data_IF_873214076489
#
_entry.id   IF_873214076489
#
_cell.length_a   1.000
_cell.length_b   1.000
_cell.length_c   1.000
_cell.angle_alpha   90.00
_cell.angle_beta   90.00
_cell.angle_gamma   90.00
#
_symmetry.space_group_name_H-M   'P 1'
#
loop_
_entity.id
_entity.type
_entity.pdbx_description
1 polymer ?
#
# COMPACT_ATOMS: atom_id res chain seq x y z
N UNK A 1 -19.30 6.78 20.30
CA UNK A 1 -19.74 5.78 19.92
C UNK A 1 -18.29 5.94 18.02
N UNK A 2 -17.33 5.76 18.74
CA UNK A 2 -16.38 5.62 17.42
C UNK A 2 -16.77 5.04 15.94
N UNK A 3 -16.48 5.78 15.38
CA UNK A 3 -17.09 5.42 13.83
C UNK A 3 -15.84 4.39 13.40
N UNK A 4 -16.03 3.11 13.59
CA UNK A 4 -14.75 1.98 13.26
C UNK A 4 -14.55 2.38 11.42
N UNK A 5 -13.59 3.21 11.34
CA UNK A 5 -13.09 3.51 9.85
C UNK A 5 -12.28 2.29 9.45
N UNK A 6 -13.77 2.25 8.12
CA UNK A 6 -13.77 0.92 7.57
C UNK A 6 -12.49 1.08 6.74
N UNK A 7 -11.18 -0.11 7.09
CA UNK A 7 -10.07 -0.09 6.03
C UNK A 7 -10.36 -1.15 4.81
N UNK A 8 -10.96 -0.79 4.11
CA UNK A 8 -11.29 -1.18 2.63
C UNK A 8 -10.05 -1.77 1.77
N UNK A 9 -9.61 -2.85 1.87
CA UNK A 9 -8.83 -3.47 1.47
C UNK A 9 -9.57 -4.46 0.16
N UNK A 10 -9.51 -3.80 -1.11
CA UNK A 10 -9.68 -4.37 -2.15
C UNK A 10 -8.84 -5.62 -2.86
N UNK A 11 -9.43 -7.19 -3.07
CA UNK A 11 -8.46 -8.07 -3.17
C UNK A 11 -9.21 -8.13 -4.65
N UNK A 12 -8.21 -7.91 -5.76
CA UNK A 12 -9.13 -7.72 -7.34
C UNK A 12 -10.59 -7.25 -7.30
N UNK A 13 -10.23 -6.62 -8.71
CA UNK A 13 -11.07 -5.16 -9.47
C UNK A 13 -12.91 -5.55 -9.21
N UNK A 14 -13.05 -5.06 -7.94
CA UNK A 14 -14.23 -4.94 -7.66
C UNK A 14 -15.05 -3.95 -8.54
N UNK A 15 -16.15 -3.96 -9.22
CA UNK A 15 -16.64 -2.87 -9.29
C UNK A 15 -16.76 -1.73 -8.85
N UNK A 16 -16.25 -1.12 -7.79
CA UNK A 16 -16.51 -0.33 -7.02
C UNK A 16 -14.73 0.65 -6.38
N UNK A 17 -14.02 -0.07 -7.42
CA UNK A 17 -12.74 1.10 -7.10
C UNK A 17 -13.06 2.54 -7.24
N UNK A 18 -13.80 2.88 -8.12
CA UNK A 18 -13.91 4.18 -8.33
C UNK A 18 -14.49 5.16 -7.40
N UNK A 19 -15.91 4.72 -6.78
CA UNK A 19 -16.46 5.16 -5.81
C UNK A 19 -15.39 5.25 -4.31
N UNK A 20 -14.63 4.42 -4.17
CA UNK A 20 -13.86 3.96 -3.21
C UNK A 20 -12.72 5.36 -2.93
N UNK A 21 -11.83 5.53 -4.41
CA UNK A 21 -10.82 6.27 -4.78
C UNK A 21 -11.48 7.97 -4.49
N UNK A 22 -12.70 7.50 -5.00
CA UNK A 22 -13.45 9.21 -4.96
C UNK A 22 -13.63 9.28 -2.91
N UNK A 23 -13.92 8.50 -2.86
CA UNK A 23 -14.05 8.40 -1.16
C UNK A 23 -12.61 8.86 0.04
N UNK A 24 -11.92 8.10 -1.07
CA UNK A 24 -10.60 8.51 0.11
C UNK A 24 -10.27 10.09 -0.27
N UNK A 25 -10.48 10.50 -1.38
CA UNK A 25 -9.92 11.78 -2.14
C UNK A 25 -10.64 12.73 -1.12
N UNK A 26 -11.90 12.69 -1.37
CA UNK A 26 -12.70 13.44 -0.28
C UNK A 26 -12.73 13.56 1.20
N UNK A 27 -12.67 12.65 1.77
CA UNK A 27 -11.72 12.37 2.91
C UNK A 27 -9.81 12.70 3.28
N UNK A 28 -9.59 12.60 2.52
CA UNK A 28 -7.94 12.82 2.63
C UNK A 28 -7.27 11.88 3.50
N UNK A 29 -7.96 10.59 3.24
CA UNK A 29 -7.37 9.33 3.73
C UNK A 29 -6.59 8.48 2.93
N UNK A 30 -5.57 7.52 3.32
CA UNK A 30 -5.01 6.99 2.24
C UNK A 30 -5.67 5.72 1.07
N UNK A 31 -5.35 5.98 0.45
CA UNK A 31 -6.70 4.91 -0.72
C UNK A 31 -5.28 3.61 -0.55
N UNK A 32 -5.94 3.00 -0.07
CA UNK A 32 -4.87 0.86 -0.53
C UNK A 32 -5.72 -0.16 -1.61
N UNK A 33 -4.86 0.14 -2.70
CA UNK A 33 -5.19 -1.80 -3.08
C UNK A 33 -4.69 -3.06 -3.33
N UNK A 34 -5.30 -4.36 -3.53
CA UNK A 34 -4.38 -5.45 -3.25
C UNK A 34 -4.97 -5.93 -4.88
N UNK A 35 -4.10 -6.68 -5.19
CA UNK A 35 -3.84 -7.26 -6.67
C UNK A 35 -2.92 -8.46 -6.87
N UNK A 36 -3.93 -9.77 -6.71
CA UNK A 36 -2.96 -10.63 -7.19
C UNK A 36 -2.09 -10.72 -8.39
N UNK A 37 -0.88 -10.81 -8.35
CA UNK A 37 0.43 -10.62 -9.44
C UNK A 37 1.08 -12.05 -10.15
N UNK A 38 0.99 -12.85 -9.30
CA UNK A 38 0.80 -14.36 -9.15
C UNK A 38 0.81 -15.28 -8.89
N UNK A 39 0.63 -16.48 -8.59
CA UNK A 39 0.86 -17.66 -7.27
C UNK A 39 1.37 -17.30 -5.97
N UNK A 40 2.77 -16.49 -6.10
CA UNK A 40 3.39 -16.37 -5.10
C UNK A 40 3.14 -14.93 -4.35
N UNK A 41 2.36 -13.90 -4.74
CA UNK A 41 2.63 -12.49 -4.60
C UNK A 41 1.63 -11.68 -4.99
N UNK A 42 0.91 -10.61 -3.63
CA UNK A 42 -0.10 -9.94 -4.19
C UNK A 42 0.62 -8.61 -4.76
N UNK A 43 0.43 -7.18 -5.33
CA UNK A 43 0.90 -6.25 -5.13
C UNK A 43 -0.31 -5.64 -4.27
N UNK A 44 0.31 -4.24 -3.61
CA UNK A 44 -0.09 -3.84 -2.88
C UNK A 44 0.36 -2.62 -3.49
N UNK A 45 -0.48 -1.37 -3.44
CA UNK A 45 -0.67 -0.47 -3.89
C UNK A 45 -1.33 0.92 -2.78
N UNK A 46 -0.85 2.05 -2.67
CA UNK A 46 -1.30 3.02 -2.07
C UNK A 46 -1.11 4.43 -2.77
N UNK A 47 -2.18 5.43 -1.93
CA UNK A 47 -2.16 6.96 -3.17
C UNK A 47 -2.29 8.02 -1.62
N UNK A 48 -1.59 8.43 -1.48
CA UNK A 48 -1.36 9.84 -0.41
C UNK A 48 -1.40 11.03 -1.54
N UNK A 49 -1.09 11.45 -2.43
CA UNK A 49 -1.06 12.26 -3.44
C UNK A 49 -2.23 13.36 -3.19
N UNK A 50 -3.06 13.17 -2.44
CA UNK A 50 -4.30 14.30 -2.02
C UNK A 50 -3.75 15.19 -0.32
N UNK A 51 -3.12 13.97 -0.03
CA UNK A 51 -2.73 15.07 1.31
C UNK A 51 -1.47 15.75 1.84
N UNK A 52 -1.67 16.38 2.41
CA UNK A 52 -0.55 17.45 2.81
C UNK A 52 1.04 17.14 3.88
N UNK A 53 1.15 15.60 3.23
CA UNK A 53 2.71 15.43 3.83
C UNK A 53 3.35 15.18 2.60
N UNK A 54 4.79 15.38 3.53
CA UNK A 54 6.20 15.47 2.54
C UNK A 54 6.02 13.50 1.85
N UNK A 55 5.61 13.38 0.54
CA UNK A 55 5.60 12.68 -0.25
C UNK A 55 7.11 12.00 -0.27
N UNK A 56 8.24 12.23 -0.29
CA UNK A 56 9.53 12.12 -0.40
C UNK A 56 9.94 11.59 1.03
N UNK A 57 9.75 11.77 2.10
CA UNK A 57 9.81 11.56 3.11
C UNK A 57 9.21 10.13 3.51
N UNK A 58 7.81 10.31 3.24
CA UNK A 58 6.92 9.86 3.43
C UNK A 58 7.54 7.86 2.61
N UNK A 59 7.73 8.31 1.42
CA UNK A 59 8.45 7.27 0.57
C UNK A 59 8.74 6.58 0.62
N UNK A 60 10.16 7.51 0.87
CA UNK A 60 11.52 6.71 1.67
C UNK A 60 11.33 5.79 2.90
N UNK A 61 10.38 6.54 3.67
CA UNK A 61 10.33 5.55 5.04
C UNK A 61 9.48 4.33 4.38
N UNK A 62 8.30 3.84 3.92
CA UNK A 62 7.95 3.05 3.33
C UNK A 62 8.69 2.04 2.74
N UNK A 63 9.53 2.38 1.67
CA UNK A 63 10.62 1.91 0.79
C UNK A 63 11.39 0.97 2.24
N UNK A 64 12.08 1.73 3.19
CA UNK A 64 13.27 1.11 3.85
C UNK A 64 12.34 0.15 4.78
N UNK A 65 10.66 0.06 4.89
CA UNK A 65 10.06 -0.91 5.80
C UNK A 65 10.13 -1.84 4.78
N UNK A 66 9.75 -1.89 3.75
CA UNK A 66 9.51 -3.13 2.40
C UNK A 66 10.79 -3.32 2.02
N UNK A 67 11.94 -2.65 2.37
CA UNK A 67 13.43 -3.53 2.10
C UNK A 67 13.81 -4.35 2.87
N UNK A 68 13.43 -4.00 3.94
CA UNK A 68 13.55 -5.06 5.77
C UNK A 68 12.71 -5.70 5.24
N UNK A 69 11.44 -6.11 4.97
CA UNK A 69 10.58 -7.18 4.76
C UNK A 69 10.95 -8.00 3.63
N UNK A 70 11.53 -7.52 2.29
CA UNK A 70 11.73 -8.36 1.72
C UNK A 70 13.33 -9.23 1.71
N UNK A 71 14.10 -8.54 2.40
CA UNK A 71 15.56 -9.01 3.50
C UNK A 71 15.20 -10.08 4.19
N UNK A 72 13.86 -9.70 5.02
CA UNK A 72 13.70 -10.97 6.20
C UNK A 72 13.24 -12.01 5.50
N UNK A 73 12.36 -11.77 4.26
CA UNK A 73 11.09 -13.12 3.56
C UNK A 73 12.30 -13.44 2.76
N UNK A 74 14.10 -13.79 2.45
CA UNK A 74 14.52 -13.94 1.39
C UNK A 74 13.91 -13.60 -0.01
N UNK A 75 13.63 -13.07 -0.27
CA UNK A 75 12.83 -12.29 -1.29
C UNK A 75 13.80 -12.28 -2.78
N UNK A 76 13.79 -13.02 -3.90
CA UNK A 76 14.81 -12.32 -4.73
C UNK A 76 14.75 -10.99 -5.30
N UNK A 77 16.22 -10.45 -5.64
CA UNK A 77 16.26 -9.15 -6.10
C UNK A 77 15.22 -8.96 -7.04
N UNK A 78 15.40 -9.86 -8.05
CA UNK A 78 14.95 -10.14 -9.51
C UNK A 78 13.20 -10.03 -9.48
N UNK A 79 12.74 -10.49 -8.13
CA UNK A 79 11.08 -10.53 -8.17
C UNK A 79 10.67 -9.04 -7.90
N UNK A 80 11.78 -8.07 -7.30
CA UNK A 80 10.77 -6.91 -6.88
C UNK A 80 11.92 -5.75 -7.22
N UNK A 81 12.78 -5.61 -8.05
CA UNK A 81 13.79 -4.48 -8.26
C UNK A 81 12.77 -3.73 -9.17
N UNK A 82 11.72 -3.86 -10.03
CA UNK A 82 11.09 -2.81 -10.76
C UNK A 82 9.99 -1.89 -10.01
N UNK A 83 9.92 -2.15 -8.44
CA UNK A 83 9.30 -1.44 -7.82
C UNK A 83 10.36 -0.31 -7.02
N UNK A 84 11.62 -0.72 -6.93
CA UNK A 84 12.01 -0.31 -6.46
C UNK A 84 12.69 1.61 -7.12
N UNK A 85 12.56 1.59 -8.74
CA UNK A 85 12.44 2.44 -9.85
C UNK A 85 11.93 3.61 -9.72
N UNK A 86 10.48 3.78 -8.69
CA UNK A 86 9.32 4.51 -8.96
C UNK A 86 9.87 5.99 -8.25
N UNK A 87 9.05 6.86 -8.97
CA UNK A 87 9.34 8.38 -8.17
C UNK A 87 9.77 8.49 -6.98
N UNK A 88 8.08 8.04 -6.59
CA UNK A 88 7.43 7.46 -5.13
C UNK A 88 7.25 6.26 -4.92
N UNK A 89 7.85 5.56 -3.71
CA UNK A 89 7.55 4.45 -3.58
C UNK A 89 6.39 3.93 -3.07
N UNK A 90 5.13 3.79 -4.30
CA UNK A 90 3.76 3.57 -3.99
C UNK A 90 3.22 2.11 -4.10
N UNK A 91 3.98 1.41 -5.08
CA UNK A 91 3.28 0.11 -5.51
C UNK A 91 4.49 -0.53 -4.69
N UNK A 92 4.37 -2.24 -4.18
CA UNK A 92 5.27 -3.22 -3.34
C UNK A 92 4.57 -4.84 -3.72
N UNK A 93 5.58 -5.67 -4.01
CA UNK A 93 5.04 -7.01 -4.01
C UNK A 93 5.30 -7.64 -2.68
N UNK A 94 3.80 -7.83 -1.97
CA UNK A 94 4.02 -8.51 -0.96
C UNK A 94 3.39 -9.98 -1.15
N UNK A 95 3.89 -11.53 -0.31
CA UNK A 95 4.34 -12.30 -0.32
C UNK A 95 2.23 -13.17 0.30
N UNK A 96 2.25 -13.74 -1.00
CA UNK A 96 0.92 -14.74 -0.54
C UNK A 96 0.56 -15.02 1.06
N UNK A 97 -0.73 -14.70 1.74
CA UNK A 97 -0.85 -14.74 3.40
C UNK A 97 -0.44 -13.23 3.79
N UNK A 98 0.46 -12.34 3.51
CA UNK A 98 0.62 -11.60 3.96
C UNK A 98 -0.01 -9.96 3.84
N UNK A 99 -0.88 -10.39 2.46
CA UNK A 99 -1.18 -9.39 1.88
C UNK A 99 -2.20 -8.42 2.49
N UNK A 100 -3.18 -8.81 3.35
CA UNK A 100 -4.30 -8.42 4.02
C UNK A 100 -3.22 -7.57 5.38
N UNK A 101 -2.71 -7.96 6.19
CA UNK A 101 -2.08 -7.49 7.42
C UNK A 101 -1.14 -6.60 6.84
N UNK A 102 -0.47 -6.90 5.71
CA UNK A 102 0.87 -5.83 5.31
C UNK A 102 -0.28 -4.19 4.74
N UNK A 103 -1.26 -4.49 4.41
CA UNK A 103 -2.53 -3.61 3.68
C UNK A 103 -2.79 -2.77 4.99
N UNK A 104 -3.70 -3.14 5.97
CA UNK A 104 -4.16 -2.81 6.85
C UNK A 104 -2.88 -1.77 8.09
N UNK A 105 -1.76 -2.32 8.14
CA UNK A 105 -0.81 -2.02 8.84
C UNK A 105 0.04 -0.61 7.66
N UNK A 106 -0.40 -0.87 6.73
CA UNK A 106 0.24 0.53 5.94
C UNK A 106 -0.10 1.56 6.20
N UNK A 107 -2.13 1.01 6.21
CA UNK A 107 -3.11 2.43 6.47
C UNK A 107 -3.04 2.84 7.46
N UNK A 108 -2.76 2.07 8.70
CA UNK A 108 -2.19 2.82 10.28
C UNK A 108 -1.56 3.37 10.11
N UNK A 109 -0.50 3.20 9.25
CA UNK A 109 0.92 4.21 9.38
C UNK A 109 0.95 5.36 8.88
N UNK A 110 0.10 5.39 7.63
CA UNK A 110 -0.37 6.54 6.94
C UNK A 110 -0.93 7.28 7.64
N UNK A 111 -2.23 6.40 7.93
CA UNK A 111 -3.14 7.76 8.46
C UNK A 111 -2.74 8.27 10.17
N UNK A 112 -1.65 7.90 10.42
CA UNK A 112 -0.45 8.64 11.63
C UNK A 112 0.37 9.28 10.88
N UNK A 113 0.51 9.34 10.06
CA UNK A 113 1.56 10.44 9.20
C UNK A 113 1.00 11.51 8.73
N UNK A 114 -0.30 11.31 8.55
CA UNK A 114 -1.43 12.63 7.69
C UNK A 114 -1.69 13.87 8.92
#
# INVERSE_FOLDING_TARGET
MSMKMRKFIYIDDSKFTNDHWEYCEKNKIPYITVKRKNKSFFEVFYDITNTKVDLNSVSDEIKNIYLSYVKFLLIPYYEYESYLSQNYFFSMLIKEGHEQFFAEKLFDYLMNEL
#
